data_IF_851295459873
#
_entry.id   IF_851295459873
#
_cell.length_a   1.000
_cell.length_b   1.000
_cell.length_c   1.000
_cell.angle_alpha   90.00
_cell.angle_beta   90.00
_cell.angle_gamma   90.00
#
_symmetry.space_group_name_H-M   'P 1'
#
loop_
_entity.id
_entity.type
_entity.pdbx_description
1 polymer ?
#
# COMPACT_ATOMS: atom_id res chain seq x y z
N UNK A 1 -2.92 10.18 -17.21
CA UNK A 1 -2.64 9.48 -16.27
C UNK A 1 -1.91 8.18 -16.61
N UNK A 2 -0.16 8.50 -16.58
CA UNK A 2 -0.02 7.82 -17.22
C UNK A 2 0.62 6.11 -16.43
N UNK A 3 0.51 5.23 -17.00
CA UNK A 3 0.57 4.34 -16.47
C UNK A 3 1.71 3.82 -16.31
N UNK A 4 2.52 3.78 -15.55
CA UNK A 4 3.82 3.08 -14.40
C UNK A 4 4.20 1.24 -15.43
N UNK A 5 4.79 1.91 -16.62
CA UNK A 5 5.24 0.93 -17.49
C UNK A 5 6.53 0.21 -16.78
N UNK A 6 5.79 -0.99 -15.85
CA UNK A 6 7.07 -1.75 -15.04
C UNK A 6 7.39 -3.16 -15.54
N UNK A 7 8.50 -3.23 -16.95
CA UNK A 7 8.66 -4.21 -17.64
C UNK A 7 9.91 -4.90 -17.39
N UNK A 8 9.83 -5.95 -16.14
CA UNK A 8 11.43 -6.13 -15.22
C UNK A 8 10.80 -7.11 -14.01
N UNK A 9 10.99 -8.11 -13.75
CA UNK A 9 11.11 -8.82 -12.32
C UNK A 9 10.58 -7.96 -11.32
N UNK A 10 9.48 -7.84 -10.85
CA UNK A 10 8.71 -6.96 -10.37
C UNK A 10 9.14 -8.09 -8.97
N UNK A 11 9.57 -7.17 -7.52
CA UNK A 11 10.24 -7.56 -6.40
C UNK A 11 8.24 -8.21 -6.10
N UNK A 12 8.72 -9.32 -4.90
CA UNK A 12 6.92 -9.43 -4.33
C UNK A 12 6.86 -7.76 -3.20
N UNK A 13 7.38 -7.31 -2.57
CA UNK A 13 7.25 -5.92 -2.29
C UNK A 13 7.01 -5.09 -3.21
N UNK A 14 7.84 -4.79 -4.32
CA UNK A 14 6.66 -3.93 -5.19
C UNK A 14 4.95 -4.25 -5.83
N UNK A 15 4.86 -5.39 -5.69
CA UNK A 15 3.58 -6.07 -6.27
C UNK A 15 2.52 -5.60 -5.28
N UNK A 16 2.68 -5.26 -3.72
CA UNK A 16 1.83 -5.38 -2.69
C UNK A 16 2.35 -3.79 -2.61
N UNK A 17 2.91 -3.05 -2.68
CA UNK A 17 3.34 -1.93 -1.64
C UNK A 17 4.16 -0.95 -2.43
N UNK A 18 3.48 -0.02 -2.94
CA UNK A 18 4.21 1.04 -3.61
C UNK A 18 4.82 2.36 -2.91
N UNK A 19 5.46 2.94 -2.67
CA UNK A 19 6.60 4.33 -2.55
C UNK A 19 6.80 5.46 -3.93
N UNK A 20 6.17 6.16 -3.49
CA UNK A 20 6.40 7.07 -4.44
C UNK A 20 6.52 8.85 -3.76
N UNK A 21 7.29 9.57 -3.47
CA UNK A 21 7.45 10.71 -3.19
C UNK A 21 6.13 11.86 -3.28
N UNK A 22 5.48 11.40 -4.30
CA UNK A 22 4.11 12.41 -4.51
C UNK A 22 2.64 11.72 -4.32
N UNK A 23 2.88 10.57 -3.46
CA UNK A 23 1.90 9.87 -3.00
C UNK A 23 1.78 9.70 -1.82
N UNK A 24 1.18 9.82 -0.93
CA UNK A 24 0.87 9.98 0.51
C UNK A 24 2.16 10.16 1.38
N UNK A 25 2.49 11.46 0.86
CA UNK A 25 4.11 12.00 1.17
C UNK A 25 4.98 11.22 1.18
N UNK A 26 5.59 10.12 0.57
CA UNK A 26 6.42 9.37 0.44
C UNK A 26 6.53 7.88 1.27
N UNK A 27 4.98 7.89 1.88
CA UNK A 27 4.78 6.51 2.73
C UNK A 27 4.29 5.78 1.83
N UNK A 28 4.85 4.65 2.78
CA UNK A 28 4.22 3.14 2.12
C UNK A 28 2.92 2.85 1.74
N UNK A 29 2.48 2.40 0.60
CA UNK A 29 0.97 2.47 0.23
C UNK A 29 0.45 1.13 -0.64
N UNK A 30 -0.40 0.63 0.14
CA UNK A 30 -0.90 -0.54 -0.53
C UNK A 30 -1.17 -0.33 -1.88
N UNK A 31 -0.63 -1.63 -2.75
CA UNK A 31 -1.12 -1.23 -4.26
C UNK A 31 -1.89 -1.11 -4.52
N UNK A 32 -2.48 -0.54 -5.80
CA UNK A 32 -3.95 0.02 -6.19
C UNK A 32 -4.87 0.91 -5.28
N UNK A 33 -4.36 1.23 -4.39
CA UNK A 33 -5.05 2.21 -3.46
C UNK A 33 -3.96 3.49 -2.94
N UNK A 34 -4.98 4.78 -1.94
CA UNK A 34 -4.71 5.64 -1.57
C UNK A 34 -4.20 5.44 -0.27
N UNK A 35 -4.05 4.08 0.40
CA UNK A 35 -4.21 3.57 2.03
C UNK A 35 -2.74 4.25 2.20
N UNK A 36 -2.51 4.49 3.63
CA UNK A 36 -1.24 3.85 3.77
C UNK A 36 -0.70 2.46 4.74
N UNK A 37 0.30 1.91 4.63
CA UNK A 37 0.58 0.89 5.56
C UNK A 37 0.28 1.06 6.91
N UNK A 38 0.59 1.89 7.25
CA UNK A 38 0.39 2.50 8.68
C UNK A 38 -0.75 2.74 9.10
N UNK A 39 -1.94 2.89 8.25
CA UNK A 39 -3.08 2.79 8.91
C UNK A 39 -3.74 1.64 8.59
N UNK A 40 -3.49 0.02 7.90
CA UNK A 40 -4.14 -0.71 8.11
C UNK A 40 -3.26 -1.69 9.30
N UNK A 41 -1.82 -0.62 9.85
CA UNK A 41 -1.16 -1.32 10.86
C UNK A 41 -1.47 -0.66 12.19
N UNK A 42 -2.30 0.64 11.98
CA UNK A 42 -2.82 0.88 13.26
C UNK A 42 -4.62 0.29 13.64
N UNK A 43 -5.13 -0.23 12.74
CA UNK A 43 -6.43 -0.85 13.03
C UNK A 43 -6.24 -2.48 13.66
N UNK A 44 -5.21 -2.65 12.71
CA UNK A 44 -4.62 -4.41 13.36
C UNK A 44 -4.00 -4.01 14.76
N UNK A 45 -3.26 -2.96 15.04
CA UNK A 45 -2.65 -2.51 16.55
C UNK A 45 -3.56 -1.86 17.50
N UNK A 46 -4.91 -2.39 17.19
CA UNK A 46 -5.90 -1.42 17.96
C UNK A 46 -7.16 -2.86 18.24
N UNK A 47 -6.73 -4.17 17.97
CA UNK A 47 -7.35 -5.14 18.08
C UNK A 47 -8.27 -5.57 17.07
N UNK A 48 -8.55 -5.10 15.89
CA UNK A 48 -9.37 -4.86 14.67
C UNK A 48 -9.09 -6.57 14.36
N UNK A 49 -10.00 -7.19 13.62
CA UNK A 49 -9.95 -8.27 12.77
C UNK A 49 -9.33 -8.06 11.79
N UNK A 50 -8.67 -8.65 10.76
CA UNK A 50 -8.58 -8.69 9.28
C UNK A 50 -9.55 -8.63 8.78
N UNK A 51 -11.10 -9.00 8.90
CA UNK A 51 -11.64 -9.06 8.22
C UNK A 51 -12.35 -7.75 8.42
N UNK A 52 -12.75 -7.07 9.65
CA UNK A 52 -12.77 -5.55 9.70
C UNK A 52 -11.99 -4.90 8.96
N UNK A 53 -10.64 -4.66 8.76
CA UNK A 53 -9.90 -4.19 8.48
C UNK A 53 -10.46 -3.99 6.69
N UNK A 54 -11.26 -5.31 5.88
CA UNK A 54 -11.42 -5.37 4.50
C UNK A 54 -12.34 -5.17 4.40
N UNK A 55 -13.62 -5.23 5.49
CA UNK A 55 -15.00 -4.12 4.39
C UNK A 55 -14.49 -2.71 4.66
#
# INVERSE_FOLDING_TARGET
MKGYHQRGNKTLMESHIHIHPDICNGRPVIAGTRIPVQTVMEFLGSGDSIEEVIE
#
